data_IF_839556710929
#
_entry.id   IF_839556710929
#
_cell.length_a   1.000
_cell.length_b   1.000
_cell.length_c   1.000
_cell.angle_alpha   90.00
_cell.angle_beta   90.00
_cell.angle_gamma   90.00
#
_symmetry.space_group_name_H-M   'P 1'
#
loop_
_entity.id
_entity.type
_entity.pdbx_description
1 polymer ?
#
# COMPACT_ATOMS: atom_id res chain seq x y z
N UNK A 1 -10.41 42.30 -10.85
CA UNK A 1 -10.53 40.47 -10.67
C UNK A 1 -8.95 40.21 -10.36
N UNK A 2 -8.61 39.18 -9.32
CA UNK A 2 -7.11 39.58 -9.67
C UNK A 2 -6.81 38.23 -10.63
N UNK A 3 -5.97 38.00 -11.40
CA UNK A 3 -5.87 37.15 -12.82
C UNK A 3 -5.49 36.36 -11.97
N UNK A 4 -6.21 34.73 -11.69
CA UNK A 4 -5.36 33.75 -11.76
C UNK A 4 -4.22 33.24 -12.73
N UNK A 5 -2.65 32.72 -11.81
CA UNK A 5 -2.25 32.15 -12.65
C UNK A 5 -2.70 30.62 -12.78
N UNK A 6 -2.16 30.18 -14.07
CA UNK A 6 -2.24 28.61 -14.92
C UNK A 6 -2.06 27.55 -13.40
N UNK A 7 -0.82 28.18 -12.55
CA UNK A 7 -0.57 27.11 -11.43
C UNK A 7 -1.55 26.97 -10.12
N UNK A 8 -2.29 28.16 -10.28
CA UNK A 8 -3.24 28.72 -9.30
C UNK A 8 -4.24 27.72 -9.44
N UNK A 9 -4.86 28.24 -10.70
CA UNK A 9 -6.04 26.99 -11.58
C UNK A 9 -5.73 25.50 -11.44
N UNK A 10 -4.75 24.88 -12.19
CA UNK A 10 -4.43 23.30 -12.04
C UNK A 10 -4.54 23.13 -10.50
N UNK A 11 -3.92 23.83 -9.71
CA UNK A 11 -3.75 22.81 -8.13
C UNK A 11 -5.15 23.27 -7.49
N UNK A 12 -6.41 23.88 -7.74
CA UNK A 12 -7.42 24.03 -7.33
C UNK A 12 -8.24 23.01 -8.30
N UNK A 13 -8.09 22.89 -9.60
CA UNK A 13 -8.46 22.10 -10.15
C UNK A 13 -8.40 20.60 -9.61
N UNK A 14 -7.31 20.49 -9.64
CA UNK A 14 -6.79 18.93 -8.65
C UNK A 14 -7.33 18.59 -6.85
N UNK A 15 -7.42 19.49 -6.58
CA UNK A 15 -8.00 19.48 -5.05
C UNK A 15 -10.09 19.20 -5.52
N UNK A 16 -10.58 20.16 -6.41
CA UNK A 16 -11.57 19.91 -6.77
C UNK A 16 -11.91 18.13 -6.96
N UNK A 17 -10.90 17.95 -8.46
CA UNK A 17 -11.01 16.28 -8.67
C UNK A 17 -10.45 14.90 -7.71
N UNK A 18 -9.61 15.74 -6.12
CA UNK A 18 -9.25 14.90 -5.56
C UNK A 18 -10.75 14.17 -4.84
N UNK A 19 -11.40 15.40 -4.16
CA UNK A 19 -12.67 15.23 -3.67
C UNK A 19 -13.69 15.06 -4.37
N UNK A 20 -13.91 14.91 -5.77
CA UNK A 20 -14.98 14.33 -6.97
C UNK A 20 -14.56 13.01 -6.39
N UNK A 21 -13.13 12.41 -6.92
CA UNK A 21 -12.75 11.12 -7.17
C UNK A 21 -12.81 10.45 -5.30
N UNK A 22 -12.93 11.26 -4.59
CA UNK A 22 -13.60 10.61 -3.11
C UNK A 22 -14.61 9.99 -3.22
N UNK A 23 -15.71 11.25 -3.08
CA UNK A 23 -17.02 11.02 -3.32
C UNK A 23 -17.61 9.36 -3.83
N UNK A 24 -16.75 9.54 -5.77
CA UNK A 24 -17.07 8.40 -6.40
C UNK A 24 -16.21 7.39 -5.98
N UNK A 25 -15.46 7.39 -5.28
CA UNK A 25 -14.65 6.22 -4.64
C UNK A 25 -15.57 5.40 -3.51
N UNK A 26 -16.13 6.39 -2.58
CA UNK A 26 -17.16 6.37 -1.69
C UNK A 26 -18.59 5.55 -1.35
N UNK A 27 -19.34 6.71 -2.93
CA UNK A 27 -20.55 5.88 -3.48
C UNK A 27 -20.52 4.49 -4.19
N UNK A 28 -19.24 4.11 -4.56
CA UNK A 28 -18.78 2.98 -5.12
C UNK A 28 -18.84 1.61 -4.57
N UNK A 29 -18.00 1.89 -3.69
CA UNK A 29 -18.02 0.79 -2.34
C UNK A 29 -19.75 0.52 -1.66
N UNK A 30 -20.41 2.02 -1.17
CA UNK A 30 -21.86 1.36 -1.21
C UNK A 30 -22.27 0.45 -2.12
N UNK A 31 -22.54 1.40 -3.30
CA UNK A 31 -23.52 0.25 -4.28
C UNK A 31 -22.72 -1.18 -4.63
N UNK A 32 -21.49 -1.19 -4.36
CA UNK A 32 -21.05 -2.67 -4.32
C UNK A 32 -21.73 -3.80 -2.84
N UNK A 33 -21.98 -3.03 -2.14
CA UNK A 33 -22.83 -3.82 -0.95
C UNK A 33 -24.06 -4.24 -0.92
N UNK A 34 -24.81 -3.92 -2.66
CA UNK A 34 -26.06 -4.63 -3.12
C UNK A 34 -25.77 -5.61 -4.56
N UNK A 35 -26.32 -5.87 -4.67
CA UNK A 35 -26.07 -7.10 -5.32
C UNK A 35 -27.06 -6.54 -7.27
N UNK A 36 -27.69 -5.84 -6.95
CA UNK A 36 -28.92 -5.22 -8.18
C UNK A 36 -27.59 -3.58 -8.67
N UNK A 37 -26.36 -3.42 -7.51
CA UNK A 37 -25.60 -2.21 -8.16
C UNK A 37 -24.83 -2.34 -8.03
N UNK A 38 -24.04 -3.55 -7.30
CA UNK A 38 -22.22 -3.91 -7.48
C UNK A 38 -21.87 -3.55 -8.85
N UNK A 39 -21.80 -4.02 -10.13
CA UNK A 39 -21.81 -3.75 -11.38
C UNK A 39 -21.09 -1.92 -11.64
N UNK A 40 -22.33 -1.40 -11.40
CA UNK A 40 -22.35 0.19 -11.29
C UNK A 40 -21.38 0.96 -10.30
N UNK A 41 -21.31 0.00 -9.23
CA UNK A 41 -20.66 0.52 -8.14
C UNK A 41 -19.01 0.03 -8.19
N UNK A 42 -18.65 -0.48 -9.10
CA UNK A 42 -17.30 -0.54 -9.39
C UNK A 42 -16.83 0.05 -10.65
N UNK A 43 -17.47 0.28 -11.54
CA UNK A 43 -17.23 1.07 -12.65
C UNK A 43 -17.40 2.64 -12.23
N UNK A 44 -18.02 3.26 -11.04
CA UNK A 44 -17.85 4.27 -10.66
C UNK A 44 -16.60 4.26 -9.68
N UNK A 45 -16.07 3.72 -9.03
CA UNK A 45 -15.09 3.45 -8.44
C UNK A 45 -13.96 3.39 -9.47
N UNK A 46 -13.79 3.21 -10.39
CA UNK A 46 -12.80 3.11 -11.51
C UNK A 46 -12.48 4.30 -11.96
N UNK A 47 -13.70 4.82 -12.56
CA UNK A 47 -13.67 5.87 -13.44
C UNK A 47 -13.01 7.06 -11.77
N UNK A 48 -13.27 7.25 -10.67
CA UNK A 48 -12.62 8.29 -9.60
C UNK A 48 -11.29 7.82 -9.96
N UNK A 49 -10.61 6.50 -9.69
CA UNK A 49 -9.24 6.07 -9.79
C UNK A 49 -8.46 7.04 -11.14
N UNK A 50 -9.44 6.78 -11.89
CA UNK A 50 -8.82 7.53 -13.14
C UNK A 50 -8.63 9.02 -13.25
N UNK A 51 -9.71 9.54 -12.47
CA UNK A 51 -9.83 10.99 -11.99
C UNK A 51 -8.37 11.61 -11.30
N UNK A 52 -8.32 10.75 -9.89
CA UNK A 52 -7.39 11.28 -9.01
C UNK A 52 -5.94 11.01 -9.94
N UNK A 53 -5.75 10.15 -10.39
CA UNK A 53 -4.74 9.36 -10.97
C UNK A 53 -4.29 10.19 -11.71
N UNK A 54 -4.83 11.06 -13.17
CA UNK A 54 -4.79 11.82 -14.51
C UNK A 54 -4.42 13.50 -13.28
N UNK A 55 -5.16 13.92 -12.47
CA UNK A 55 -4.93 14.76 -11.54
C UNK A 55 -3.44 14.78 -11.09
N UNK A 56 -3.17 13.86 -10.28
CA UNK A 56 -1.50 14.05 -10.21
C UNK A 56 -0.77 13.75 -11.39
N UNK A 57 -1.03 12.97 -12.01
CA UNK A 57 -0.28 13.66 -13.39
C UNK A 57 -0.03 14.79 -13.65
N UNK A 58 -1.37 15.70 -13.89
CA UNK A 58 -1.17 17.11 -14.38
C UNK A 58 -0.37 17.90 -13.46
N UNK A 59 -0.50 17.56 -11.90
CA UNK A 59 0.46 18.45 -10.72
C UNK A 59 1.54 18.05 -11.05
N UNK A 60 1.91 17.09 -11.49
CA UNK A 60 3.56 16.63 -11.41
C UNK A 60 4.69 17.07 -12.09
N UNK A 61 4.04 18.13 -13.49
CA UNK A 61 4.93 18.50 -14.17
C UNK A 61 5.68 17.34 -15.23
N UNK A 62 6.89 17.82 -15.76
CA UNK A 62 7.54 16.82 -16.81
C UNK A 62 8.79 15.93 -16.04
N UNK A 63 9.12 16.25 -14.83
CA UNK A 63 10.45 15.80 -14.22
C UNK A 63 9.88 13.73 -14.18
N UNK A 64 10.78 13.02 -14.62
CA UNK A 64 11.00 11.55 -14.61
C UNK A 64 10.27 11.14 -15.22
N UNK A 65 8.65 12.21 -16.10
CA UNK A 65 7.80 11.30 -16.86
C UNK A 65 8.00 10.17 -17.42
N UNK A 66 9.42 9.43 -17.99
CA UNK A 66 9.87 7.97 -18.52
C UNK A 66 9.77 7.58 -17.50
N UNK A 67 10.17 7.83 -16.33
CA UNK A 67 10.49 6.45 -14.87
C UNK A 67 8.67 6.59 -14.72
N UNK A 68 7.76 7.26 -14.79
CA UNK A 68 6.36 7.17 -14.18
C UNK A 68 5.64 6.04 -14.98
N UNK A 69 5.98 6.77 -16.59
CA UNK A 69 5.21 6.01 -17.39
C UNK A 69 5.09 4.44 -17.47
N UNK A 70 7.01 4.31 -16.91
CA UNK A 70 7.32 2.74 -17.30
C UNK A 70 6.95 1.63 -15.97
N UNK A 71 6.66 2.75 -14.52
CA UNK A 71 6.32 2.36 -13.48
C UNK A 71 4.29 1.70 -13.41
N UNK A 72 4.03 2.72 -14.45
CA UNK A 72 2.78 2.37 -14.45
C UNK A 72 2.34 1.81 -15.37
N UNK A 73 3.38 0.79 -16.27
CA UNK A 73 3.12 0.28 -17.42
C UNK A 73 3.33 -1.29 -17.12
N UNK A 74 4.52 -1.24 -16.11
CA UNK A 74 4.86 -2.31 -15.26
C UNK A 74 3.95 -2.99 -14.45
N UNK A 75 3.40 -2.15 -13.75
CA UNK A 75 1.78 -2.50 -12.87
C UNK A 75 1.10 -2.66 -13.34
N UNK A 76 0.30 -1.85 -14.60
CA UNK A 76 -0.98 -1.89 -14.98
C UNK A 76 -1.27 -2.90 -15.79
N UNK A 77 -0.09 -2.85 -17.08
CA UNK A 77 -0.40 -4.35 -18.43
C UNK A 77 -0.04 -6.03 -16.95
N UNK A 78 0.84 -5.87 -16.04
CA UNK A 78 1.08 -7.54 -15.90
C UNK A 78 -0.14 -7.69 -14.58
N UNK A 79 -0.73 -6.66 -14.22
CA UNK A 79 -2.00 -7.40 -13.35
C UNK A 79 -3.41 -6.94 -13.94
N UNK A 80 -3.33 -6.36 -15.09
CA UNK A 80 -4.70 -6.47 -16.01
C UNK A 80 -5.03 -7.75 -16.94
N UNK A 81 -3.47 -8.41 -17.34
CA UNK A 81 -3.19 -9.83 -18.10
C UNK A 81 -3.58 -10.37 -16.93
N UNK A 82 -3.16 -10.73 -16.33
CA UNK A 82 -3.37 -11.52 -15.32
C UNK A 82 -4.52 -12.07 -14.21
N UNK A 83 -5.26 -10.42 -13.88
CA UNK A 83 -6.90 -10.81 -13.30
C UNK A 83 -7.63 -11.04 -14.54
N UNK A 84 -7.34 -11.08 -16.00
CA UNK A 84 -8.62 -11.58 -16.59
C UNK A 84 -8.42 -12.71 -17.05
N UNK A 85 -7.13 -13.56 -17.02
CA UNK A 85 -7.12 -14.93 -17.12
C UNK A 85 -6.94 -15.83 -15.82
N UNK A 86 -7.30 -15.77 -14.65
CA UNK A 86 -7.06 -16.44 -13.80
C UNK A 86 -8.37 -16.94 -13.57
N UNK A 87 -8.71 -18.30 -13.50
CA UNK A 87 -9.70 -19.62 -13.10
C UNK A 87 -10.24 -18.26 -11.78
N UNK A 88 -12.16 -18.33 -11.57
CA UNK A 88 -12.44 -17.62 -10.71
C UNK A 88 -12.78 -18.68 -9.08
N UNK A 89 -11.86 -20.13 -9.28
CA UNK A 89 -11.31 -20.69 -8.44
C UNK A 89 -9.89 -20.08 -7.28
N UNK A 90 -8.94 -19.52 -7.94
CA UNK A 90 -8.33 -18.68 -8.16
C UNK A 90 -7.99 -17.34 -7.58
N UNK A 91 -9.51 -16.57 -7.51
CA UNK A 91 -9.55 -15.39 -7.23
C UNK A 91 -9.26 -14.93 -5.75
N UNK A 92 -9.48 -16.01 -4.51
CA UNK A 92 -8.64 -15.81 -3.33
C UNK A 92 -7.04 -15.17 -3.53
N UNK A 93 -6.52 -15.80 -4.13
CA UNK A 93 -4.77 -15.86 -4.00
C UNK A 93 -4.76 -14.40 -4.80
N UNK A 94 -5.31 -13.96 -5.96
CA UNK A 94 -5.07 -12.70 -6.41
C UNK A 94 -5.63 -12.08 -5.92
N UNK A 95 -6.60 -11.69 -4.78
CA UNK A 95 -7.26 -10.82 -4.14
C UNK A 95 -5.82 -10.47 -3.05
N UNK A 96 -5.24 -11.19 -2.10
CA UNK A 96 -4.37 -11.46 -1.44
C UNK A 96 -3.04 -10.97 -1.97
N UNK A 97 -2.41 -11.13 -3.22
CA UNK A 97 -0.96 -11.32 -4.23
C UNK A 97 -1.57 -9.47 -4.35
N UNK A 98 -2.64 -8.74 -4.80
CA UNK A 98 -3.23 -7.56 -5.25
C UNK A 98 -3.23 -6.29 -3.86
N UNK A 99 -3.62 -6.95 -2.74
CA UNK A 99 -3.84 -6.48 -1.60
C UNK A 99 -2.09 -5.84 -1.06
N UNK A 100 -1.65 -7.20 -0.97
CA UNK A 100 0.14 -7.04 -0.86
C UNK A 100 0.94 -6.21 -1.53
N UNK A 101 0.74 -6.11 -2.91
CA UNK A 101 1.43 -4.92 -3.72
C UNK A 101 0.72 -3.32 -3.44
N UNK A 102 -0.87 -3.34 -3.03
CA UNK A 102 -1.14 -2.08 -2.45
C UNK A 102 -0.20 -1.66 -1.07
N UNK A 103 -0.01 -2.41 -0.26
CA UNK A 103 0.46 -2.40 1.31
C UNK A 103 2.28 -2.14 1.06
N UNK A 104 2.58 -3.08 -0.15
CA UNK A 104 3.90 -2.80 -0.61
C UNK A 104 4.39 -1.18 -1.09
N UNK A 105 3.16 -0.91 -1.85
CA UNK A 105 3.40 1.00 -2.70
C UNK A 105 3.75 1.48 -1.25
N UNK A 106 2.49 1.74 -0.06
CA UNK A 106 2.94 2.58 0.61
C UNK A 106 3.64 2.54 1.35
N UNK A 107 4.75 1.06 1.59
CA UNK A 107 6.23 0.63 2.18
C UNK A 107 7.27 1.53 1.58
N UNK A 108 7.04 1.19 0.22
CA UNK A 108 7.99 2.01 -0.91
C UNK A 108 7.92 3.43 -0.70
N UNK A 109 7.17 4.24 -0.73
CA UNK A 109 6.52 5.62 -0.18
C UNK A 109 6.97 5.94 0.84
N UNK A 110 6.88 5.46 1.92
CA UNK A 110 7.58 5.61 3.10
C UNK A 110 8.94 5.51 2.94
N UNK A 111 9.49 4.54 2.78
CA UNK A 111 11.45 4.20 2.48
C UNK A 111 11.47 5.66 1.72
N UNK A 112 11.08 6.32 1.14
CA UNK A 112 11.39 7.14 0.14
C UNK A 112 11.51 8.66 0.52
N UNK A 113 10.53 8.67 1.20
CA UNK A 113 10.09 9.81 2.67
C UNK A 113 11.21 9.76 3.29
N UNK A 114 11.34 8.55 4.54
CA UNK A 114 12.43 8.37 5.22
C UNK A 114 13.74 9.11 4.82
N UNK A 115 13.74 7.99 3.49
CA UNK A 115 15.34 8.42 3.63
C UNK A 115 15.66 9.95 3.07
N UNK A 116 14.62 10.51 1.87
CA UNK A 116 14.51 11.78 1.80
C UNK A 116 14.92 13.04 3.01
N UNK A 117 14.67 12.46 4.12
CA UNK A 117 14.15 14.01 5.54
C UNK A 117 15.35 12.72 6.03
N UNK A 118 16.08 11.79 6.01
CA UNK A 118 17.44 11.57 6.55
C UNK A 118 18.31 12.48 6.03
N UNK A 119 18.34 12.87 4.87
CA UNK A 119 19.29 13.10 3.80
C UNK A 119 19.26 14.90 3.59
N UNK A 120 18.12 15.14 3.84
CA UNK A 120 17.99 16.53 3.27
C UNK A 120 18.07 17.48 4.46
N UNK A 121 18.27 17.15 5.80
CA UNK A 121 18.81 17.69 6.77
C UNK A 121 17.82 18.82 7.73
N UNK A 122 16.29 18.47 6.91
CA UNK A 122 15.26 19.38 7.26
C UNK A 122 14.05 18.14 7.80
N UNK A 123 14.29 17.87 9.05
CA UNK A 123 13.10 17.14 9.81
C UNK A 123 11.72 17.41 10.14
N UNK A 124 10.77 17.01 8.70
CA UNK A 124 9.67 17.49 9.09
C UNK A 124 8.97 17.06 10.17
N UNK A 125 7.74 18.02 10.01
CA UNK A 125 6.67 17.85 11.15
C UNK A 125 6.92 16.59 12.09
N UNK A 126 6.85 16.48 13.16
CA UNK A 126 6.40 15.21 13.85
C UNK A 126 5.31 13.88 13.66
N UNK A 127 4.00 14.69 13.36
CA UNK A 127 3.04 14.33 12.95
C UNK A 127 2.93 13.72 11.52
N UNK A 128 3.36 14.24 10.81
CA UNK A 128 3.78 13.81 9.38
C UNK A 128 4.98 12.87 9.20
N UNK A 129 6.07 12.42 10.27
CA UNK A 129 6.76 11.55 10.14
C UNK A 129 6.35 10.43 10.96
N UNK A 130 5.74 10.44 12.34
CA UNK A 130 4.37 9.46 12.48
C UNK A 130 3.99 8.65 11.75
N UNK A 131 3.08 9.68 11.05
CA UNK A 131 2.18 9.09 9.64
C UNK A 131 2.59 8.46 8.63
N UNK A 132 4.37 8.66 7.97
CA UNK A 132 5.06 8.01 7.10
C UNK A 132 5.48 6.68 7.68
N UNK A 133 6.06 6.60 9.19
CA UNK A 133 6.44 5.36 9.50
C UNK A 133 5.58 4.78 9.96
N UNK A 134 3.92 4.80 10.04
CA UNK A 134 3.10 4.57 10.74
C UNK A 134 2.53 3.62 9.31
N UNK A 135 2.32 4.34 8.18
CA UNK A 135 1.65 3.88 6.64
C UNK A 135 2.91 3.08 6.55
N UNK A 136 4.05 3.16 6.48
CA UNK A 136 5.56 2.27 6.05
C UNK A 136 5.45 0.79 6.68
N UNK A 137 4.80 1.20 8.47
CA UNK A 137 5.03 -0.65 9.30
C UNK A 137 3.89 -1.31 8.07
N UNK A 138 2.09 -0.96 8.39
CA UNK A 138 1.52 -1.18 7.76
C UNK A 138 1.39 -1.87 6.51
N UNK A 139 1.85 -1.08 5.48
CA UNK A 139 2.22 -1.28 4.46
C UNK A 139 3.19 -2.43 4.22
N UNK A 140 4.51 -2.59 4.61
CA UNK A 140 5.09 -3.83 4.99
C UNK A 140 4.43 -5.07 5.22
N UNK A 141 3.90 -5.12 6.58
CA UNK A 141 3.19 -5.92 7.24
C UNK A 141 2.32 -6.72 6.12
N UNK A 142 1.59 -5.88 5.66
CA UNK A 142 0.24 -6.30 4.61
C UNK A 142 1.11 -7.02 3.37
N UNK A 143 2.57 -6.07 2.67
CA UNK A 143 3.23 -6.86 1.85
C UNK A 143 3.22 -8.19 2.00
N UNK A 144 4.15 -8.33 3.11
CA UNK A 144 4.89 -9.63 3.42
C UNK A 144 3.56 -10.95 3.71
N UNK A 145 2.77 -10.49 4.24
CA UNK A 145 1.63 -11.17 4.65
C UNK A 145 0.93 -11.41 3.53
N UNK A 146 0.22 -10.88 2.81
CA UNK A 146 -0.08 -11.37 1.50
C UNK A 146 0.84 -12.10 0.81
N UNK A 147 1.90 -11.69 0.33
CA UNK A 147 2.91 -12.90 -0.45
C UNK A 147 2.66 -14.40 -0.12
N UNK A 148 2.77 -14.31 1.50
CA UNK A 148 2.58 -15.68 1.95
C UNK A 148 1.25 -16.71 1.92
N UNK A 149 -0.26 -15.66 2.09
CA UNK A 149 -1.19 -15.72 1.98
C UNK A 149 -1.30 -16.48 0.43
N UNK A 150 -0.79 -15.51 -0.42
CA UNK A 150 -0.50 -15.70 -1.43
C UNK A 150 0.22 -17.54 -1.75
N UNK A 151 0.81 -17.56 -1.74
CA UNK A 151 1.64 -18.89 -1.37
C UNK A 151 0.94 -20.10 -0.80
N UNK A 152 0.50 -19.80 0.19
CA UNK A 152 -1.05 -20.89 0.57
C UNK A 152 -1.64 -21.53 -0.38
N UNK A 153 -2.44 -19.90 -0.80
CA UNK A 153 -3.62 -20.34 -1.41
C UNK A 153 -3.27 -20.79 -2.84
N UNK A 154 -2.02 -20.49 -3.42
CA UNK A 154 -1.95 -21.19 -4.85
C UNK A 154 -1.04 -22.67 -4.50
N UNK A 155 -1.41 -22.99 -3.26
CA UNK A 155 -0.76 -24.59 -3.25
C UNK A 155 0.68 -24.79 -3.05
N UNK A 156 1.70 -23.37 -2.95
CA UNK A 156 3.25 -23.54 -3.16
C UNK A 156 3.62 -23.28 -1.28
N UNK A 157 2.72 -23.41 -0.02
CA UNK A 157 3.23 -23.50 0.69
C UNK A 157 1.36 -24.60 1.66
N UNK A 158 2.25 -25.74 1.62
CA UNK A 158 1.31 -26.54 2.10
C UNK A 158 1.08 -26.51 3.06
N UNK A 159 1.65 -26.02 4.53
CA UNK A 159 1.24 -26.56 5.97
C UNK A 159 1.39 -25.36 6.62
N UNK A 160 0.26 -25.36 7.76
CA UNK A 160 0.51 -24.80 8.86
C UNK A 160 1.97 -24.76 9.88
N UNK A 161 2.83 -23.85 9.66
CA UNK A 161 4.54 -23.83 9.81
C UNK A 161 4.05 -23.08 11.46
N UNK A 162 4.04 -24.13 12.43
CA UNK A 162 3.75 -24.02 13.85
C UNK A 162 5.06 -24.33 14.63
N UNK A 163 6.12 -23.53 15.81
CA UNK A 163 6.93 -24.04 16.63
C UNK A 163 6.54 -23.33 17.86
N UNK A 164 7.20 -24.41 18.64
CA UNK A 164 7.51 -24.04 19.99
C UNK A 164 8.07 -22.28 20.57
N UNK A 165 7.22 -21.57 21.05
CA UNK A 165 7.65 -19.97 20.85
C UNK A 165 7.17 -18.84 20.26
N UNK A 166 6.61 -19.29 19.22
CA UNK A 166 6.10 -18.51 18.08
C UNK A 166 5.62 -17.38 18.21
N UNK A 167 4.33 -17.60 19.36
CA UNK A 167 3.91 -15.98 19.80
C UNK A 167 4.58 -15.26 20.60
N UNK A 168 5.22 -15.66 20.96
CA UNK A 168 6.38 -14.80 22.16
C UNK A 168 7.68 -14.33 20.80
N UNK A 169 8.12 -14.79 19.68
CA UNK A 169 8.71 -14.73 18.69
C UNK A 169 8.05 -13.19 18.30
N UNK A 170 6.76 -13.77 17.68
CA UNK A 170 5.68 -12.78 16.84
C UNK A 170 5.39 -11.69 17.51
N UNK A 171 5.42 -11.42 19.05
CA UNK A 171 5.46 -10.32 19.79
C UNK A 171 6.54 -9.81 19.87
N UNK A 172 7.28 -10.58 20.30
CA UNK A 172 8.98 -9.45 20.33
C UNK A 172 9.46 -9.13 18.89
N UNK A 173 8.90 -9.86 17.79
CA UNK A 173 9.51 -8.76 16.56
C UNK A 173 8.22 -7.64 16.31
N UNK A 174 7.04 -8.05 16.32
CA UNK A 174 6.35 -6.93 16.69
C UNK A 174 6.87 -5.40 17.05
N UNK A 175 6.84 -5.50 18.62
CA UNK A 175 7.48 -4.72 19.61
C UNK A 175 8.83 -4.43 19.10
N UNK A 176 9.42 -4.76 18.64
CA UNK A 176 10.57 -4.32 17.87
C UNK A 176 10.30 -3.87 17.26
N UNK A 177 9.60 -3.91 15.73
CA UNK A 177 9.51 -3.15 14.53
C UNK A 177 8.74 -1.91 15.05
N UNK A 178 7.50 -1.65 16.32
CA UNK A 178 6.94 -0.62 16.42
C UNK A 178 8.26 0.29 17.45
N UNK A 179 9.26 -0.51 18.11
CA UNK A 179 10.17 0.38 18.70
C UNK A 179 11.34 1.38 17.85
N UNK A 180 11.49 0.18 16.79
CA UNK A 180 12.65 0.98 15.69
C UNK A 180 11.48 2.17 15.01
N UNK A 181 10.48 1.97 15.09
CA UNK A 181 9.55 2.85 14.10
C UNK A 181 9.68 4.32 15.31
N UNK A 182 8.82 4.19 16.59
CA UNK A 182 9.13 5.37 17.75
C UNK A 182 10.32 6.03 17.71
N UNK A 183 11.68 4.57 17.41
CA UNK A 183 13.13 5.60 17.38
C UNK A 183 13.02 6.08 16.47
N UNK A 184 12.72 6.04 15.39
CA UNK A 184 12.73 6.86 13.98
C UNK A 184 12.61 7.88 14.36
N UNK A 185 11.10 8.34 15.13
CA UNK A 185 10.75 9.52 15.44
C UNK A 185 11.50 10.47 16.86
N UNK A 186 12.02 9.91 17.77
CA UNK A 186 12.35 10.32 18.43
C UNK A 186 14.05 10.51 18.96
N UNK A 187 15.10 9.96 17.70
CA UNK A 187 15.95 10.06 18.18
C UNK A 187 16.91 10.14 16.78
N UNK A 188 16.11 10.51 15.99
CA UNK A 188 16.69 10.64 14.19
C UNK A 188 16.36 9.90 13.32
N UNK A 189 16.51 10.15 12.32
CA UNK A 189 16.37 9.41 10.66
C UNK A 189 17.55 8.98 10.70
N UNK A 190 18.41 7.78 10.71
CA UNK A 190 19.32 6.51 10.36
C UNK A 190 18.95 5.68 9.42
N UNK A 191 19.70 5.46 8.67
CA UNK A 191 19.50 4.66 7.42
C UNK A 191 19.61 3.01 7.76
N UNK A 192 20.39 2.61 8.71
CA UNK A 192 20.36 1.77 9.19
C UNK A 192 19.37 1.04 10.01
N UNK A 193 18.74 2.36 11.10
CA UNK A 193 17.32 2.34 11.40
C UNK A 193 16.46 2.11 10.89
N UNK A 194 16.48 2.80 9.89
CA UNK A 194 15.50 2.55 8.31
C UNK A 194 15.15 1.27 8.04
N UNK A 195 16.17 0.63 7.85
CA UNK A 195 16.65 -0.64 7.27
C UNK A 195 16.17 -1.29 7.80
N UNK A 196 16.32 -2.15 9.69
CA UNK A 196 16.05 -2.72 10.83
C UNK A 196 14.10 -2.31 10.90
N UNK A 197 13.60 -1.61 10.66
CA UNK A 197 12.65 -0.84 10.79
C UNK A 197 11.52 -1.58 9.85
N UNK A 198 12.15 -1.57 8.37
CA UNK A 198 11.45 -2.02 7.39
C UNK A 198 12.12 -3.70 7.53
N UNK A 199 13.23 -4.75 7.61
CA UNK A 199 13.48 -5.56 7.89
C UNK A 199 12.34 -5.99 9.10
N UNK A 200 12.18 -5.81 9.97
CA UNK A 200 11.13 -6.38 10.99
C UNK A 200 10.14 -6.13 10.40
N UNK A 201 9.48 -5.37 10.15
CA UNK A 201 8.08 -5.26 9.59
C UNK A 201 7.67 -6.22 8.43
N UNK A 202 8.47 -6.10 7.75
CA UNK A 202 8.74 -7.37 6.28
C UNK A 202 8.43 -8.81 7.25
N UNK A 203 9.35 -9.10 8.23
CA UNK A 203 9.81 -10.01 8.93
C UNK A 203 8.72 -10.74 9.51
N UNK A 204 8.16 -9.64 10.46
CA UNK A 204 6.93 -9.95 11.40
C UNK A 204 5.31 -10.09 10.20
N UNK A 205 5.13 -9.68 9.34
CA UNK A 205 4.13 -9.76 7.81
C UNK A 205 4.35 -11.61 7.92
N UNK A 206 5.26 -12.01 7.83
CA UNK A 206 5.88 -13.10 7.00
C UNK A 206 5.27 -13.83 8.40
N UNK A 207 6.21 -14.05 9.71
CA UNK A 207 5.59 -14.93 10.70
C UNK A 207 4.36 -14.71 11.31
N UNK A 208 3.27 -13.42 11.43
CA UNK A 208 2.07 -13.43 11.68
C UNK A 208 0.99 -14.92 10.81
N UNK A 209 1.56 -14.41 9.57
CA UNK A 209 0.82 -14.98 8.68
C UNK A 209 1.54 -17.08 8.12
N UNK A 210 2.54 -17.31 9.00
CA UNK A 210 2.75 -18.77 8.40
C UNK A 210 2.22 -19.38 9.44
N UNK A 211 1.20 -19.20 10.57
CA UNK A 211 0.59 -20.38 11.38
C UNK A 211 -0.68 -20.21 11.06
N UNK A 212 -1.14 -19.79 10.10
CA UNK A 212 -2.43 -19.38 9.46
C UNK A 212 -2.39 -20.81 8.30
N UNK A 213 -3.47 -21.53 8.44
CA UNK A 213 -3.92 -22.50 7.71
C UNK A 213 -4.45 -22.11 6.31
N UNK A 214 -4.28 -22.24 5.23
CA UNK A 214 -5.16 -22.02 4.10
C UNK A 214 -6.53 -21.86 3.57
N UNK A 215 -6.79 -23.00 4.69
CA UNK A 215 -8.64 -23.26 4.81
C UNK A 215 -9.40 -21.54 5.66
N UNK A 216 -8.29 -20.87 6.57
CA UNK A 216 -8.34 -19.58 7.34
C UNK A 216 -8.02 -18.77 6.77
N UNK A 217 -7.26 -18.54 5.59
CA UNK A 217 -6.43 -17.64 4.73
C UNK A 217 -7.75 -16.62 4.04
N UNK A 218 -9.02 -16.76 3.92
CA UNK A 218 -9.90 -15.88 3.29
C UNK A 218 -10.10 -15.17 4.06
N UNK A 219 -9.79 -15.17 5.48
CA UNK A 219 -10.48 -14.21 6.80
C UNK A 219 -9.17 -13.31 6.90
N UNK A 220 -7.92 -13.48 6.77
CA UNK A 220 -6.68 -12.81 6.78
C UNK A 220 -6.69 -11.81 5.58
#
# INVERSE_FOLDING_TARGET
MADLTLEQILHFAAKASYFVAALMLILGIKRMASPVTARRGIVQAGIGMLVATAATFALTGTDNLGWIIAGLAIGVIPAWLSGKRVAMTDMPQMVALYNGMGGGSAAAIGAVELLRFSSSGHSPSTSHLVLGVLGALIGSISMSGSVIAWAKLDGRLDRRFNFAGQQALNTLCFVAAVGAGVALVSYGLDVRLIALFFGLALLFGVLMTLPIGGADMPVV
#
